data_IF_648436979145
#
_entry.id   IF_648436979145
#
_cell.length_a   1.000
_cell.length_b   1.000
_cell.length_c   1.000
_cell.angle_alpha   90.00
_cell.angle_beta   90.00
_cell.angle_gamma   90.00
#
_symmetry.space_group_name_H-M   'P 1'
#
loop_
_entity.id
_entity.type
_entity.pdbx_description
1 polymer ?
#
# COMPACT_ATOMS: atom_id res chain seq x y z
N UNK A 1 -3.40 23.10 14.06
CA UNK A 1 -3.45 22.83 13.52
C UNK A 1 -3.93 22.65 12.16
N UNK A 2 -3.40 23.38 12.54
CA UNK A 2 -3.73 23.65 11.41
C UNK A 2 -3.54 22.42 10.75
N UNK A 3 -4.65 22.08 10.64
CA UNK A 3 -4.27 20.34 10.43
C UNK A 3 -4.37 21.09 8.63
N UNK A 4 -3.40 20.29 8.32
CA UNK A 4 -3.25 20.33 6.71
C UNK A 4 -4.19 19.64 6.59
N UNK A 5 -5.30 20.68 5.65
CA UNK A 5 -6.56 20.02 5.87
C UNK A 5 -5.86 18.60 4.32
N UNK A 6 -6.21 17.84 4.39
CA UNK A 6 -5.48 16.92 3.20
C UNK A 6 -6.93 17.26 2.33
N UNK A 7 -6.53 18.23 1.47
CA UNK A 7 -7.74 18.52 0.49
C UNK A 7 -8.38 16.96 -0.39
N UNK A 8 -9.22 16.14 -0.07
CA UNK A 8 -9.46 15.22 -0.63
C UNK A 8 -10.52 15.32 -1.59
N UNK A 9 -9.34 15.27 -2.89
CA UNK A 9 -9.87 15.25 -4.50
C UNK A 9 -10.80 14.14 -5.07
N UNK A 10 -11.27 13.94 -5.81
CA UNK A 10 -11.94 13.00 -6.67
C UNK A 10 -11.21 11.95 -6.93
N UNK A 11 -9.75 12.24 -7.41
CA UNK A 11 -8.76 11.52 -7.50
C UNK A 11 -8.04 10.44 -6.42
N UNK A 12 -7.99 11.56 -5.38
CA UNK A 12 -7.46 11.22 -4.32
C UNK A 12 -8.09 10.03 -3.25
N UNK A 13 -9.38 10.48 -3.53
CA UNK A 13 -10.34 9.62 -2.31
C UNK A 13 -10.56 8.36 -3.78
N UNK A 14 -10.74 8.04 -4.89
CA UNK A 14 -10.80 6.79 -6.20
C UNK A 14 -9.43 5.92 -5.32
N UNK A 15 -8.30 6.63 -5.41
CA UNK A 15 -7.23 6.33 -5.03
C UNK A 15 -7.10 5.35 -3.48
N UNK A 16 -7.68 5.99 -2.55
CA UNK A 16 -7.39 5.34 -0.94
C UNK A 16 -8.56 4.12 -1.03
N UNK A 17 -9.46 4.34 -1.82
CA UNK A 17 -10.84 3.46 -1.53
C UNK A 17 -10.22 2.71 -2.75
N UNK A 18 -9.59 2.19 -3.60
CA UNK A 18 -8.93 1.18 -4.21
C UNK A 18 -7.71 0.58 -3.34
N UNK A 19 -6.86 1.37 -2.87
CA UNK A 19 -5.90 0.47 -1.80
C UNK A 19 -6.87 0.00 -1.02
N UNK A 20 -7.45 0.31 -0.24
CA UNK A 20 -8.27 0.13 1.21
C UNK A 20 -8.62 -1.46 0.78
N UNK A 21 -8.96 -1.23 -0.17
CA UNK A 21 -10.07 -2.91 -1.19
C UNK A 21 -8.64 -3.54 -1.33
N UNK A 22 -7.71 -3.51 -1.53
CA UNK A 22 -6.67 -4.26 -1.86
C UNK A 22 -6.16 -5.17 -0.40
N UNK A 23 -6.31 -6.57 -0.44
CA UNK A 23 -4.93 -6.88 0.70
C UNK A 23 -3.62 -7.46 0.28
N UNK A 24 -3.26 -7.10 -1.04
CA UNK A 24 -1.96 -7.60 -1.28
C UNK A 24 -0.69 -6.60 -1.38
N UNK A 25 -0.98 -5.52 -1.09
CA UNK A 25 -0.30 -4.44 -0.74
C UNK A 25 0.25 -3.95 -1.86
N UNK A 26 -0.40 -3.14 -3.10
CA UNK A 26 0.21 -3.09 -4.78
C UNK A 26 1.51 -2.03 -4.76
N UNK A 27 1.98 -2.03 -5.55
CA UNK A 27 3.16 -1.18 -5.91
C UNK A 27 2.34 -0.29 -6.50
N UNK A 28 3.06 1.17 -7.04
CA UNK A 28 2.05 2.70 -7.35
C UNK A 28 1.59 1.92 -9.13
N UNK A 29 2.88 1.21 -9.39
CA UNK A 29 1.97 0.57 -11.08
C UNK A 29 0.96 -0.66 -10.83
N UNK A 30 1.07 -1.16 -9.93
CA UNK A 30 -0.67 -2.06 -9.96
C UNK A 30 -1.13 -1.22 -9.29
N UNK A 31 -1.73 -0.73 -8.33
CA UNK A 31 -2.64 0.06 -8.15
C UNK A 31 -3.15 1.23 -9.15
N UNK A 32 -2.22 1.63 -10.34
CA UNK A 32 -2.30 2.63 -11.13
C UNK A 32 -3.00 1.47 -12.38
N UNK A 33 -2.68 0.24 -12.47
CA UNK A 33 -3.84 -0.36 -13.10
C UNK A 33 -5.29 -0.19 -13.03
N UNK A 34 -5.52 -0.59 -11.72
CA UNK A 34 -6.75 -0.72 -10.99
C UNK A 34 -7.56 0.66 -11.03
N UNK A 35 -6.76 1.97 -10.61
CA UNK A 35 -7.75 2.69 -10.90
C UNK A 35 -8.06 4.08 -11.54
N UNK A 36 -7.03 2.78 -13.50
CA UNK A 36 -7.30 3.86 -14.14
C UNK A 36 -8.63 3.06 -15.10
N UNK A 37 -9.55 2.04 -14.06
CA UNK A 37 -10.72 1.66 -14.89
C UNK A 37 -11.70 2.43 -14.76
N UNK A 38 -11.59 3.18 -13.34
CA UNK A 38 -12.44 3.95 -12.75
C UNK A 38 -12.10 5.59 -13.22
N UNK A 39 -11.07 5.87 -13.38
CA UNK A 39 -10.80 7.25 -13.87
C UNK A 39 -9.27 6.83 -15.31
N UNK A 40 -10.24 6.90 -16.71
CA UNK A 40 -9.49 7.00 -17.47
C UNK A 40 -8.12 7.31 -17.58
N UNK A 41 -8.40 8.87 -17.39
CA UNK A 41 -7.54 9.60 -17.73
C UNK A 41 -6.46 9.99 -17.04
N UNK A 42 -6.10 9.47 -15.55
CA UNK A 42 -4.94 9.34 -14.86
C UNK A 42 -3.32 8.91 -15.13
N UNK A 43 -2.70 9.70 -14.60
CA UNK A 43 -1.82 9.20 -15.08
C UNK A 43 -1.01 8.40 -13.68
N UNK A 44 0.19 7.75 -14.39
CA UNK A 44 0.99 7.02 -13.26
C UNK A 44 1.55 8.19 -12.05
N UNK A 45 2.18 9.17 -12.69
CA UNK A 45 2.74 10.59 -11.85
C UNK A 45 1.65 10.32 -10.78
N UNK A 46 0.37 11.13 -11.39
CA UNK A 46 -0.50 11.71 -10.36
C UNK A 46 -1.25 10.58 -9.30
N UNK A 47 -0.62 8.95 -9.65
CA UNK A 47 -0.93 7.82 -8.46
C UNK A 47 0.54 8.39 -7.55
N UNK A 48 1.69 7.87 -8.29
CA UNK A 48 2.52 8.27 -7.60
C UNK A 48 2.52 9.54 -6.10
N UNK A 49 2.10 10.45 -6.60
CA UNK A 49 2.27 11.69 -6.01
C UNK A 49 0.68 11.62 -5.01
N UNK A 50 0.05 10.94 -5.05
CA UNK A 50 -1.06 11.36 -4.36
C UNK A 50 -0.65 9.73 -3.11
N UNK A 51 -0.31 8.79 -3.42
CA UNK A 51 -0.04 7.91 -2.75
C UNK A 51 1.18 8.18 -1.55
N UNK A 52 1.72 9.44 -1.96
CA UNK A 52 3.24 9.81 -1.29
C UNK A 52 2.54 10.69 -0.54
N UNK A 53 1.31 11.35 -0.84
CA UNK A 53 0.88 12.72 -0.32
C UNK A 53 -0.27 11.88 0.96
N UNK A 54 -0.82 10.95 0.48
CA UNK A 54 -1.40 9.89 1.66
C UNK A 54 -0.75 9.27 2.91
N UNK A 55 0.44 9.10 2.37
CA UNK A 55 1.13 8.35 3.46
C UNK A 55 2.11 9.33 4.60
N UNK A 56 2.30 10.58 3.51
CA UNK A 56 3.12 12.16 4.43
C UNK A 56 2.33 12.17 5.88
N UNK A 57 0.62 11.96 4.82
CA UNK A 57 -0.44 12.42 5.83
C UNK A 57 -0.94 11.80 6.74
N UNK A 58 -0.32 10.46 6.92
CA UNK A 58 -0.50 9.24 7.61
C UNK A 58 -1.70 8.50 7.43
N UNK A 59 -2.43 8.95 6.01
CA UNK A 59 -3.56 8.54 5.89
C UNK A 59 -3.17 6.66 5.45
N UNK A 60 -2.04 6.35 4.85
CA UNK A 60 -1.61 5.11 4.06
C UNK A 60 -0.52 4.75 4.88
N UNK A 61 0.19 3.60 4.74
CA UNK A 61 1.42 3.23 4.99
C UNK A 61 2.50 2.70 3.97
N UNK A 62 3.14 3.36 3.57
CA UNK A 62 4.75 3.03 2.71
C UNK A 62 5.34 1.81 3.55
N UNK A 63 5.69 0.42 2.62
CA UNK A 63 6.27 -0.39 2.66
C UNK A 63 7.38 -0.36 1.87
N UNK A 64 8.59 -0.31 2.18
CA UNK A 64 9.61 -0.61 1.88
C UNK A 64 10.32 -1.70 2.24
N UNK A 65 11.26 -2.16 1.34
CA UNK A 65 12.31 -3.54 2.07
C UNK A 65 13.31 -3.62 1.11
N UNK A 66 14.61 -3.73 1.71
CA UNK A 66 15.38 -3.95 0.85
C UNK A 66 15.63 -4.50 -0.37
N UNK A 67 16.29 -4.03 -1.63
CA UNK A 67 15.91 -4.43 -2.89
C UNK A 67 14.55 -4.71 -3.20
N UNK A 68 13.38 -4.03 -2.60
CA UNK A 68 12.25 -4.54 -3.60
C UNK A 68 11.80 -3.14 -3.65
N UNK A 69 10.30 -3.04 -4.60
CA UNK A 69 10.10 -1.89 -4.93
C UNK A 69 8.78 -1.55 -4.13
N UNK A 70 8.80 -0.54 -3.75
CA UNK A 70 8.03 0.43 -2.62
C UNK A 70 6.59 0.13 -2.89
N UNK A 71 5.79 -0.65 -1.51
CA UNK A 71 4.55 -0.98 -1.87
C UNK A 71 4.08 -0.34 -0.77
N UNK A 72 2.20 -0.50 -0.92
CA UNK A 72 1.52 0.69 -0.35
C UNK A 72 0.48 -0.30 0.59
N UNK A 73 0.16 0.24 2.20
CA UNK A 73 -0.83 -0.70 2.76
C UNK A 73 -2.08 0.96 3.52
N UNK A 74 -3.25 0.45 2.40
CA UNK A 74 -4.27 1.20 3.04
C UNK A 74 -4.75 1.36 4.47
N UNK A 75 -4.20 -0.31 5.13
CA UNK A 75 -4.65 -0.49 6.78
C UNK A 75 -3.56 0.19 7.44
N UNK A 76 -3.91 0.82 8.02
CA UNK A 76 -2.61 1.65 8.95
C UNK A 76 -2.63 0.93 10.42
N UNK A 77 -3.55 0.10 10.56
CA UNK A 77 -3.57 -0.53 12.13
C UNK A 77 -2.27 -1.75 11.61
N UNK A 78 -1.92 -2.04 13.44
CA UNK A 78 -0.97 -2.50 13.36
C UNK A 78 -1.30 -4.03 13.10
N UNK A 79 -0.16 -4.86 12.40
CA UNK A 79 -0.25 -6.54 12.26
C UNK A 79 1.25 -6.28 11.59
N UNK A 80 0.97 -8.42 11.36
CA UNK A 80 2.50 -8.49 10.76
C UNK A 80 2.15 -8.25 8.98
N UNK A 81 3.08 -8.67 8.16
CA UNK A 81 3.31 -8.72 7.20
C UNK A 81 3.82 -9.91 6.46
N UNK A 82 3.91 -10.46 5.97
CA UNK A 82 4.18 -11.54 4.96
C UNK A 82 4.41 -11.53 3.68
N UNK A 83 6.20 -11.22 3.02
CA UNK A 83 6.32 -11.23 2.05
C UNK A 83 6.94 -12.58 1.20
N UNK A 84 6.94 -12.46 0.25
CA UNK A 84 7.18 -13.38 -0.47
C UNK A 84 8.55 -13.38 -1.24
N UNK A 85 9.38 -14.07 -0.94
CA UNK A 85 11.38 -13.74 -1.07
C UNK A 85 11.05 -13.65 -3.00
N UNK A 86 10.45 -14.48 -3.40
CA UNK A 86 10.40 -14.54 -4.67
C UNK A 86 10.16 -13.56 -5.67
N UNK A 87 8.51 -12.94 -5.66
CA UNK A 87 8.55 -12.03 -6.30
C UNK A 87 7.75 -10.76 -5.40
N UNK A 88 8.53 -10.57 -3.97
CA UNK A 88 8.24 -9.11 -3.48
C UNK A 88 6.90 -8.94 -2.72
N UNK A 89 5.74 -10.45 -3.14
CA UNK A 89 4.44 -9.25 -2.81
C UNK A 89 4.22 -9.54 -1.03
N UNK A 90 3.50 -8.72 -0.56
CA UNK A 90 3.24 -8.59 0.58
C UNK A 90 1.67 -9.22 1.16
N UNK A 91 1.38 -10.05 1.72
CA UNK A 91 0.26 -10.12 2.60
C UNK A 91 0.10 -9.51 4.16
N UNK A 92 -1.01 -9.72 4.47
CA UNK A 92 -1.02 -9.71 6.07
C UNK A 92 -1.49 -10.43 6.59
N UNK A 93 -0.93 -10.90 7.94
CA UNK A 93 -0.80 -11.71 8.90
C UNK A 93 -1.44 -11.11 10.01
N UNK A 94 -2.61 -11.46 10.39
CA UNK A 94 -3.96 -11.23 11.17
C UNK A 94 -3.86 -11.72 12.61
N UNK A 95 -2.81 -12.34 12.62
CA UNK A 95 -2.44 -13.42 13.77
C UNK A 95 -1.19 -13.44 14.34
N UNK A 96 -0.23 -13.87 14.94
CA UNK A 96 1.02 -14.07 15.28
C UNK A 96 1.37 -15.33 14.94
N UNK A 97 2.44 -14.98 13.95
CA UNK A 97 2.75 -17.07 13.85
C UNK A 97 3.80 -17.45 14.60
N UNK A 98 3.44 -18.45 14.92
CA UNK A 98 3.95 -19.35 16.30
C UNK A 98 5.00 -19.90 15.95
N UNK A 99 5.14 -20.22 14.35
CA UNK A 99 6.13 -21.42 14.17
C UNK A 99 6.51 -20.75 12.95
N UNK A 100 8.18 -20.54 12.78
CA UNK A 100 8.68 -19.95 11.55
C UNK A 100 7.93 -20.09 10.32
N UNK A 101 8.19 -19.06 9.39
CA UNK A 101 7.37 -18.93 8.14
C UNK A 101 8.08 -20.62 7.09
N UNK A 102 7.00 -20.75 6.13
CA UNK A 102 7.68 -21.39 5.08
C UNK A 102 8.44 -21.28 4.44
N UNK A 103 9.57 -21.60 3.80
CA UNK A 103 10.88 -21.50 3.06
C UNK A 103 9.95 -20.45 1.48
N UNK A 104 10.28 -19.32 1.53
CA UNK A 104 10.65 -18.32 0.37
C UNK A 104 9.81 -17.33 0.97
N UNK A 105 9.29 -17.27 2.32
CA UNK A 105 8.59 -16.35 2.45
C UNK A 105 8.93 -15.77 4.02
N UNK A 106 9.32 -14.27 4.12
CA UNK A 106 9.55 -13.33 5.53
C UNK A 106 8.45 -12.75 5.96
N UNK A 107 8.39 -13.00 7.43
CA UNK A 107 7.57 -12.50 8.04
C UNK A 107 7.96 -10.98 8.35
N UNK A 108 7.32 -9.90 8.71
CA UNK A 108 7.62 -8.49 8.85
C UNK A 108 6.75 -8.18 10.14
N UNK A 109 7.17 -7.82 11.32
CA UNK A 109 6.23 -6.43 11.94
C UNK A 109 6.42 -5.51 12.10
N UNK A 110 4.87 -4.86 12.61
CA UNK A 110 4.99 -3.44 12.32
C UNK A 110 4.45 -2.91 13.88
#
# INVERSE_FOLDING_TARGET
MAQIQTRMTRQRAVILEELRKTKSHPTADELYSIVRERLPRISLGTVYRNLDFLADSGEIRRLEAAGSTKRFDGDISWHQHVRCLRCGRIGDVMQPLATPPVEGIEVEGF
#
